data_IF_581923382377
#
_entry.id   IF_581923382377
#
_cell.length_a   1.000
_cell.length_b   1.000
_cell.length_c   1.000
_cell.angle_alpha   90.00
_cell.angle_beta   90.00
_cell.angle_gamma   90.00
#
_symmetry.space_group_name_H-M   'P 1'
#
loop_
_entity.id
_entity.type
_entity.pdbx_description
1 polymer ?
#
# COMPACT_ATOMS: atom_id res chain seq x y z
N UNK A 1 16.51 -11.60 -6.25
CA UNK A 1 14.98 -11.29 -5.67
C UNK A 1 15.15 -10.11 -5.04
N UNK A 2 13.97 -9.57 -5.37
CA UNK A 2 14.08 -7.99 -4.59
C UNK A 2 13.49 -8.01 -3.19
N UNK A 3 13.66 -6.98 -2.37
CA UNK A 3 13.07 -6.93 -0.84
C UNK A 3 11.44 -6.87 -1.41
N UNK A 4 10.68 -7.17 0.17
CA UNK A 4 9.29 -7.30 -0.04
C UNK A 4 8.70 -6.18 0.52
N UNK A 5 8.02 -5.49 -0.22
CA UNK A 5 7.52 -4.21 -0.07
C UNK A 5 5.96 -4.05 -0.11
N UNK A 6 4.86 -3.95 1.46
CA UNK A 6 3.87 -4.36 0.99
C UNK A 6 3.16 -2.53 0.99
N UNK A 7 2.17 -2.10 0.22
CA UNK A 7 2.07 -0.81 -0.20
C UNK A 7 0.22 -0.81 -0.12
N UNK A 8 0.20 1.05 0.73
CA UNK A 8 -0.97 1.06 0.79
C UNK A 8 -1.59 2.11 -0.58
N UNK A 9 -2.86 2.91 -0.52
CA UNK A 9 -3.57 3.68 -1.38
C UNK A 9 -2.71 4.50 -1.59
N UNK A 10 -1.92 5.08 -0.43
CA UNK A 10 -1.38 6.54 -0.22
C UNK A 10 -0.54 6.50 -1.23
N UNK A 11 0.46 5.39 -1.34
CA UNK A 11 1.35 5.26 -2.62
C UNK A 11 1.22 4.91 -3.52
N UNK A 12 -0.07 4.17 -3.70
CA UNK A 12 -0.16 3.99 -5.02
C UNK A 12 -1.05 4.56 -6.08
N UNK A 13 -1.86 5.75 -5.00
CA UNK A 13 -2.66 6.46 -6.22
C UNK A 13 -1.41 7.81 -6.86
N UNK A 14 -0.21 7.77 -5.95
CA UNK A 14 0.29 8.58 -6.92
C UNK A 14 0.88 8.07 -8.18
N UNK A 15 0.95 7.12 -8.84
CA UNK A 15 1.26 6.39 -9.83
C UNK A 15 0.32 6.66 -11.21
N UNK A 16 -0.77 6.82 -10.32
CA UNK A 16 -2.19 7.64 -11.49
C UNK A 16 -2.26 9.04 -11.47
N UNK A 17 -2.16 9.81 -10.12
CA UNK A 17 -2.44 11.41 -9.62
C UNK A 17 -1.34 12.15 -10.15
N UNK A 18 -1.42 13.22 -10.83
CA UNK A 18 -0.42 13.66 -11.35
C UNK A 18 -0.09 14.78 -10.29
N UNK A 19 0.91 15.41 -10.06
CA UNK A 19 1.15 16.41 -9.44
C UNK A 19 1.31 16.27 -8.17
N UNK A 20 1.35 15.33 -7.17
CA UNK A 20 1.18 14.77 -5.65
C UNK A 20 2.88 15.31 -5.45
N UNK A 21 2.96 15.10 -4.06
CA UNK A 21 4.17 15.00 -3.08
C UNK A 21 4.94 13.91 -3.72
N UNK A 22 6.13 13.76 -3.36
CA UNK A 22 7.23 12.36 -3.64
C UNK A 22 6.46 12.39 -4.62
N UNK A 23 6.01 12.51 -6.23
CA UNK A 23 5.88 12.00 -7.45
C UNK A 23 7.03 10.86 -7.67
N UNK A 24 7.66 11.45 -7.70
CA UNK A 24 8.89 11.18 -7.95
C UNK A 24 9.89 9.39 -7.60
N UNK A 25 9.67 10.06 -6.52
CA UNK A 25 9.80 8.59 -5.60
C UNK A 25 8.75 7.38 -5.59
N UNK A 26 7.36 8.13 -5.69
CA UNK A 26 6.45 7.17 -5.74
C UNK A 26 6.76 6.30 -7.48
N UNK A 27 7.41 6.91 -8.50
CA UNK A 27 7.53 6.32 -9.87
C UNK A 27 8.51 5.68 -9.58
N UNK A 28 9.39 5.80 -9.19
CA UNK A 28 10.63 5.09 -8.82
C UNK A 28 9.98 3.68 -8.73
N UNK A 29 9.80 3.81 -7.09
CA UNK A 29 8.84 2.83 -6.82
C UNK A 29 8.27 1.80 -7.81
N UNK A 30 7.31 2.82 -8.72
CA UNK A 30 6.40 1.34 -9.45
C UNK A 30 7.65 1.18 -10.51
N UNK A 31 8.51 1.99 -10.95
CA UNK A 31 9.96 1.31 -11.71
C UNK A 31 10.60 -0.17 -11.51
N UNK A 32 10.76 0.21 -10.10
CA UNK A 32 11.02 -1.16 -9.27
C UNK A 32 10.25 -2.27 -9.29
N UNK A 33 8.70 -2.14 -9.11
CA UNK A 33 7.75 -2.59 -9.27
C UNK A 33 7.56 -3.38 -10.96
N UNK A 34 7.61 -2.81 -11.25
CA UNK A 34 7.42 -3.14 -13.06
C UNK A 34 8.78 -3.88 -13.72
N UNK A 35 9.87 -3.22 -13.36
CA UNK A 35 11.62 -4.03 -13.33
C UNK A 35 11.53 -5.44 -12.63
N UNK A 36 10.94 -5.83 -11.56
CA UNK A 36 11.14 -7.24 -10.91
C UNK A 36 12.04 -6.74 -9.97
N UNK A 37 12.63 -5.62 -9.12
CA UNK A 37 13.16 -5.50 -8.43
C UNK A 37 12.63 -5.35 -7.00
N UNK A 38 11.51 -4.85 -7.09
CA UNK A 38 10.83 -5.15 -5.84
C UNK A 38 9.71 -6.29 -6.01
N UNK A 39 9.43 -7.09 -5.04
CA UNK A 39 8.30 -7.41 -5.02
C UNK A 39 7.25 -6.71 -4.40
N UNK A 40 5.76 -6.54 -4.83
CA UNK A 40 5.16 -5.64 -4.06
C UNK A 40 3.85 -6.64 -3.54
N UNK A 41 3.72 -6.27 -2.05
CA UNK A 41 2.17 -6.68 -1.93
C UNK A 41 1.57 -5.60 -1.56
N UNK A 42 -0.14 -6.19 -1.67
CA UNK A 42 -0.82 -5.41 -0.93
C UNK A 42 -2.05 -6.28 -0.73
N UNK A 43 -3.10 -5.11 0.21
CA UNK A 43 -4.67 -5.77 0.58
C UNK A 43 -5.32 -5.62 -1.00
N UNK A 44 -6.69 -6.39 -0.83
CA UNK A 44 -7.08 -6.30 -1.97
C UNK A 44 -8.03 -5.32 -2.06
N UNK A 45 -8.30 -4.62 -0.52
CA UNK A 45 -8.99 -3.54 -0.02
C UNK A 45 -8.38 -2.25 -1.31
N UNK A 46 -7.03 -2.22 -1.68
CA UNK A 46 -6.32 -1.22 -2.02
C UNK A 46 -7.15 -0.61 -3.80
N UNK A 47 -7.74 -1.93 -4.48
CA UNK A 47 -8.35 -1.33 -5.67
C UNK A 47 -9.79 -0.09 -5.45
N UNK A 48 -10.53 -0.56 -4.16
CA UNK A 48 -11.39 0.44 -3.44
C UNK A 48 -11.09 1.37 -3.43
N UNK A 49 -9.93 1.66 -2.29
CA UNK A 49 -9.45 2.84 -1.84
C UNK A 49 -8.97 3.74 -2.84
N UNK A 50 -8.06 3.32 -3.55
CA UNK A 50 -7.65 3.95 -5.37
C UNK A 50 -8.46 4.68 -6.13
N UNK A 51 -9.45 3.86 -6.52
CA UNK A 51 -10.40 4.33 -7.11
C UNK A 51 -11.43 5.29 -6.03
N UNK A 52 -11.84 5.04 -4.94
CA UNK A 52 -12.11 5.81 -3.84
C UNK A 52 -11.40 7.73 -4.58
N UNK A 53 -9.92 7.19 -3.91
CA UNK A 53 -9.20 8.78 -3.94
C UNK A 53 -9.36 9.47 -5.61
N UNK A 54 -9.21 8.80 -6.64
CA UNK A 54 -9.57 9.36 -7.91
C UNK A 54 -10.83 9.91 -7.72
N UNK A 55 -12.15 8.96 -7.55
CA UNK A 55 -13.43 9.94 -7.05
C UNK A 55 -13.65 11.24 -6.79
N UNK A 56 -12.84 11.38 -5.61
CA UNK A 56 -13.13 12.22 -4.96
C UNK A 56 -12.38 13.84 -5.30
N UNK A 57 -10.94 13.46 -6.05
CA UNK A 57 -10.38 14.72 -7.01
C UNK A 57 -11.34 15.09 -8.56
N UNK A 58 -12.06 14.43 -8.57
CA UNK A 58 -12.97 14.23 -10.09
C UNK A 58 -12.61 13.83 -11.09
N UNK A 59 -11.80 12.63 -10.93
CA UNK A 59 -10.98 11.88 -12.47
C UNK A 59 -12.60 11.86 -13.13
N UNK A 60 -12.48 11.81 -14.40
CA UNK A 60 -13.76 11.24 -15.65
C UNK A 60 -13.55 9.45 -15.01
N UNK A 61 -14.93 9.13 -15.10
CA UNK A 61 -15.28 7.74 -14.98
C UNK A 61 -13.92 6.66 -16.21
N UNK A 62 -14.19 6.90 -17.23
CA UNK A 62 -13.53 5.88 -17.87
C UNK A 62 -11.98 5.86 -17.21
N UNK A 63 -11.17 7.49 -17.05
CA UNK A 63 -10.09 7.47 -16.33
C UNK A 63 -10.08 6.39 -15.09
N UNK A 64 -11.09 6.54 -14.38
CA UNK A 64 -11.23 5.68 -13.16
C UNK A 64 -11.12 4.04 -13.45
N UNK A 65 -11.82 4.11 -14.66
CA UNK A 65 -12.07 2.30 -14.94
C UNK A 65 -10.67 1.79 -15.27
N UNK A 66 -10.10 2.68 -16.08
CA UNK A 66 -8.51 2.46 -16.94
C UNK A 66 -7.71 2.05 -15.37
N UNK A 67 -7.55 2.90 -14.49
CA UNK A 67 -6.63 2.47 -13.51
C UNK A 67 -6.88 1.20 -12.89
N UNK A 68 -8.31 0.72 -12.52
CA UNK A 68 -8.70 -0.60 -12.20
C UNK A 68 -8.36 -1.14 -12.89
N UNK A 69 -8.46 -1.12 -14.53
CA UNK A 69 -8.38 -2.27 -15.12
C UNK A 69 -6.59 -2.58 -15.22
N UNK A 70 -5.93 -1.15 -14.92
CA UNK A 70 -4.34 -1.70 -14.75
C UNK A 70 -3.84 -2.26 -13.48
N UNK A 71 -4.22 -1.83 -12.15
CA UNK A 71 -4.13 -2.49 -11.06
C UNK A 71 -4.73 -4.11 -11.52
N UNK A 72 -5.79 -4.26 -11.43
CA UNK A 72 -5.83 -5.79 -12.12
C UNK A 72 -5.25 -6.70 -12.52
N UNK A 73 -4.27 -5.70 -13.82
CA UNK A 73 -3.77 -6.39 -14.76
C UNK A 73 -2.81 -6.60 -13.95
N UNK A 74 -1.82 -5.71 -13.50
CA UNK A 74 -0.90 -5.90 -12.35
C UNK A 74 -0.75 -7.08 -11.60
N UNK A 75 -1.88 -7.23 -11.21
CA UNK A 75 -1.74 -8.64 -10.44
C UNK A 75 -2.18 -9.59 -10.67
N UNK A 76 -2.41 -9.75 -12.01
CA UNK A 76 -3.07 -10.80 -12.82
C UNK A 76 -1.25 -11.45 -13.57
N UNK A 77 -0.47 -10.73 -14.01
CA UNK A 77 0.75 -10.50 -13.79
C UNK A 77 1.80 -10.55 -13.00
N UNK A 78 1.00 -10.68 -12.35
CA UNK A 78 2.05 -11.40 -10.84
C UNK A 78 3.01 -10.19 -9.89
N UNK A 79 3.06 -8.86 -11.26
CA UNK A 79 3.73 -7.43 -10.48
C UNK A 79 3.66 -7.43 -8.91
N UNK A 80 2.33 -7.54 -8.54
CA UNK A 80 1.85 -7.34 -7.34
C UNK A 80 0.89 -8.37 -6.39
N UNK A 81 1.54 -8.85 -5.68
CA UNK A 81 0.31 -9.46 -4.56
C UNK A 81 -1.07 -9.14 -3.85
N UNK A 82 -2.28 -9.10 -3.75
CA UNK A 82 -3.33 -8.87 -3.70
C UNK A 82 -3.71 -9.57 -2.47
N UNK A 83 -3.68 -9.19 -1.41
CA UNK A 83 -3.69 -10.50 -0.12
C UNK A 83 -5.33 -10.24 -0.09
N UNK A 84 -6.37 -11.32 0.09
CA UNK A 84 -7.94 -11.23 0.49
C UNK A 84 -7.60 -10.33 2.02
N UNK A 85 -8.58 -9.57 2.04
CA UNK A 85 -8.66 -8.97 3.51
C UNK A 85 -9.42 -10.04 4.34
N UNK A 86 -10.11 -11.40 4.29
CA UNK A 86 -10.35 -12.41 5.19
C UNK A 86 -8.60 -12.97 5.39
N UNK A 87 -7.66 -12.86 4.59
CA UNK A 87 -6.48 -13.29 5.39
C UNK A 87 -5.59 -12.80 6.37
N UNK A 88 -5.74 -11.53 6.58
CA UNK A 88 -5.20 -10.65 7.19
C UNK A 88 -6.38 -9.86 8.43
N UNK A 89 -7.96 -10.93 8.73
CA UNK A 89 -8.79 -10.27 9.36
C UNK A 89 -8.46 -10.45 10.80
N UNK A 90 -7.95 -11.53 11.02
CA UNK A 90 -7.54 -11.96 12.68
C UNK A 90 -6.57 -10.65 13.18
N UNK A 91 -5.64 -10.39 12.47
CA UNK A 91 -4.12 -9.55 13.07
C UNK A 91 -4.90 -8.45 12.58
N UNK A 92 -5.58 -8.17 11.73
CA UNK A 92 -6.40 -6.79 11.80
C UNK A 92 -6.93 -6.18 13.04
N UNK A 93 -7.93 -7.34 13.53
CA UNK A 93 -8.53 -6.89 14.86
C UNK A 93 -7.30 -6.89 16.29
N UNK A 94 -6.62 -7.78 16.08
CA UNK A 94 -5.11 -7.16 16.80
C UNK A 94 -5.00 -5.74 17.29
N UNK A 95 -4.59 -5.37 15.78
CA UNK A 95 -3.95 -3.81 15.57
C UNK A 95 -5.07 -2.50 15.64
N UNK A 96 -6.19 -3.16 15.54
CA UNK A 96 -7.46 -1.90 15.91
C UNK A 96 -7.41 -2.34 17.49
N UNK A 97 -7.48 -2.96 17.71
CA UNK A 97 -7.67 -3.46 19.52
C UNK A 97 -6.45 -2.40 20.21
N UNK A 98 -4.92 -2.70 19.52
CA UNK A 98 -3.93 -2.13 20.08
C UNK A 98 -3.46 -0.92 19.69
N UNK A 99 -4.30 -0.32 18.74
CA UNK A 99 -3.62 1.01 18.17
C UNK A 99 -5.03 2.34 17.99
N UNK A 100 -5.92 1.63 17.81
CA UNK A 100 -7.29 2.59 17.91
C UNK A 100 -7.02 3.09 16.21
N UNK A 101 -7.17 2.44 14.99
CA UNK A 101 -6.53 2.63 13.74
C UNK A 101 -8.34 2.64 12.81
N UNK A 102 -8.05 3.51 11.77
CA UNK A 102 -8.68 3.41 10.67
C UNK A 102 -9.07 1.85 10.47
N UNK A 103 -10.21 1.22 9.63
CA UNK A 103 -10.00 -0.29 9.65
C UNK A 103 -8.93 -0.27 8.69
N UNK A 104 -9.26 0.78 7.29
CA UNK A 104 -8.08 0.19 6.18
C UNK A 104 -6.45 0.50 6.71
N UNK A 105 -6.77 1.05 7.46
CA UNK A 105 -5.40 1.14 8.05
C UNK A 105 -4.68 -0.05 9.11
N UNK A 106 -5.53 -0.68 9.76
CA UNK A 106 -5.34 -1.88 10.26
C UNK A 106 -5.31 -3.26 9.34
N UNK A 107 -6.32 -2.94 8.04
CA UNK A 107 -5.95 -4.21 7.18
C UNK A 107 -4.38 -4.04 6.67
N UNK A 108 -3.75 -2.81 5.96
CA UNK A 108 -2.61 -2.47 5.40
C UNK A 108 -1.49 -2.95 6.27
N UNK A 109 -1.72 -2.49 7.11
CA UNK A 109 -0.77 -2.43 8.29
C UNK A 109 -0.41 -4.51 8.34
N UNK A 110 -1.55 -5.09 9.06
CA UNK A 110 -1.96 -6.42 9.12
C UNK A 110 -1.42 -7.35 7.77
N UNK A 111 -1.82 -6.64 6.61
CA UNK A 111 -0.74 -7.38 5.57
C UNK A 111 0.31 -7.36 5.72
N UNK A 112 0.87 -6.07 5.39
CA UNK A 112 2.49 -6.04 5.68
C UNK A 112 3.07 -7.47 6.98
N UNK A 113 2.40 -7.44 7.67
CA UNK A 113 3.04 -8.07 8.81
C UNK A 113 3.01 -9.59 8.55
N UNK A 114 1.73 -10.32 8.27
CA UNK A 114 1.33 -11.47 7.80
C UNK A 114 2.47 -11.95 6.48
N UNK A 115 2.70 -10.65 5.89
CA UNK A 115 3.74 -11.48 4.66
C UNK A 115 5.49 -10.98 5.38
N UNK A 116 5.57 -10.69 6.40
CA UNK A 116 6.85 -10.05 6.11
C UNK A 116 7.27 -9.11 5.81
N UNK A 117 6.44 -7.95 5.19
CA UNK A 117 7.46 -6.94 4.21
C UNK A 117 7.06 -5.78 4.91
N UNK A 118 7.76 -5.10 4.72
CA UNK A 118 8.30 -3.46 5.08
C UNK A 118 6.76 -2.71 4.30
N UNK A 119 6.66 -1.83 5.11
CA UNK A 119 5.02 -1.21 4.53
C UNK A 119 5.55 -0.08 4.49
N UNK A 120 4.99 0.40 2.64
CA UNK A 120 5.78 1.75 2.49
C UNK A 120 4.34 2.56 2.50
N UNK A 121 4.42 4.14 3.11
CA UNK A 121 3.04 4.86 3.32
C UNK A 121 3.43 6.02 3.40
N UNK A 122 2.52 6.69 2.86
CA UNK A 122 2.58 8.27 3.15
C UNK A 122 1.49 8.87 3.66
N UNK A 123 0.33 7.73 4.52
CA UNK A 123 -0.60 8.12 5.91
C UNK A 123 0.25 8.34 7.12
N UNK A 124 -0.23 9.14 7.07
CA UNK A 124 0.27 10.22 8.59
C UNK A 124 0.23 9.11 9.31
N UNK A 125 -1.39 8.59 9.77
CA UNK A 125 -1.79 7.74 11.17
C UNK A 125 -0.68 6.75 10.81
N UNK A 126 -0.37 5.98 9.63
CA UNK A 126 0.78 4.45 9.77
C UNK A 126 1.85 5.05 10.03
N UNK A 127 2.38 6.40 10.13
CA UNK A 127 3.77 6.66 10.28
C UNK A 127 3.81 7.60 11.61
N UNK A 128 2.61 7.14 12.38
CA UNK A 128 2.94 7.75 13.93
C UNK A 128 3.78 6.64 14.52
N UNK A 129 4.59 7.72 15.51
CA UNK A 129 5.71 6.84 16.38
C UNK A 129 5.17 5.43 16.72
N UNK A 130 4.38 5.21 17.60
CA UNK A 130 3.41 3.97 18.40
C UNK A 130 2.95 3.32 17.43
N UNK A 131 2.27 3.12 16.19
CA UNK A 131 2.13 2.47 14.99
C UNK A 131 3.51 2.06 14.38
N UNK A 132 4.48 3.03 14.54
CA UNK A 132 6.35 2.43 13.85
C UNK A 132 6.60 1.43 14.82
N UNK A 133 6.65 1.81 16.30
CA UNK A 133 7.00 1.05 16.96
C UNK A 133 6.69 -0.28 17.53
N UNK A 134 4.70 -0.07 17.53
CA UNK A 134 4.25 -1.96 16.80
C UNK A 134 5.23 -2.58 16.09
N UNK A 135 4.76 -1.86 14.52
CA UNK A 135 5.36 -2.73 13.47
C UNK A 135 7.04 -3.29 13.96
N UNK A 136 7.57 -2.73 14.61
CA UNK A 136 9.28 -3.29 14.85
C UNK A 136 8.75 -4.30 15.74
N UNK A 137 7.87 -4.38 17.19
CA UNK A 137 7.74 -5.46 17.61
C UNK A 137 6.98 -6.83 16.81
N UNK A 138 6.25 -6.32 15.89
CA UNK A 138 5.66 -7.24 15.05
C UNK A 138 6.57 -7.75 13.87
N UNK A 139 7.57 -7.42 13.93
CA UNK A 139 9.16 -7.84 13.00
C UNK A 139 9.08 -7.41 11.54
N UNK A 140 8.52 -6.17 11.22
CA UNK A 140 8.44 -5.26 10.31
C UNK A 140 8.66 -3.87 10.58
N UNK A 141 9.45 -3.12 9.17
CA UNK A 141 9.22 -1.79 9.71
C UNK A 141 8.26 -1.13 8.57
N UNK A 142 7.91 -0.17 8.97
CA UNK A 142 6.85 1.19 8.27
C UNK A 142 7.92 2.24 7.79
N UNK A 143 7.91 2.45 6.06
CA UNK A 143 8.86 3.84 5.89
C UNK A 143 8.01 4.55 4.96
N UNK A 144 8.45 6.18 5.08
CA UNK A 144 7.60 7.01 4.34
C UNK A 144 8.27 6.15 2.93
N UNK A 145 7.83 6.86 1.87
CA UNK A 145 8.55 7.14 0.39
C UNK A 145 9.67 7.42 0.30
N UNK A 146 10.13 8.59 1.33
CA UNK A 146 11.54 9.35 1.34
C UNK A 146 12.62 8.03 1.54
N UNK A 147 11.61 7.55 2.64
CA UNK A 147 13.03 6.14 3.42
C UNK A 147 13.12 5.34 2.99
N UNK A 148 11.95 4.76 1.83
CA UNK A 148 11.95 3.60 0.70
C UNK A 148 13.15 4.17 -0.14
N UNK A 149 14.18 4.32 -0.22
CA UNK A 149 14.58 4.25 -1.27
C UNK A 149 15.59 2.79 -1.96
N UNK A 150 15.17 3.03 -3.15
CA UNK A 150 15.37 1.95 -4.08
C UNK A 150 16.83 2.09 -5.02
#
# INVERSE_FOLDING_TARGET
MGEALALDASVVVKWFKRGEEREAEAMSLRDGVLGSRVSAVTSEWLFLETVRALVKVGYPHDKIKEVYSTLRELTSLGFIEAVPVGAALDKAVEIEAALSLYASDSVYLATAIIRGAKLVTEDRHLLREDVVDYAKREGIEILSLAEAQL
#
